data_IF_868337607660
#
_entry.id   IF_868337607660
#
_cell.length_a   1.000
_cell.length_b   1.000
_cell.length_c   1.000
_cell.angle_alpha   90.00
_cell.angle_beta   90.00
_cell.angle_gamma   90.00
#
_symmetry.space_group_name_H-M   'P 1'
#
loop_
_entity.id
_entity.type
_entity.pdbx_description
1 polymer ?
#
# COMPACT_ATOMS: atom_id res chain seq x y z
N UNK A 1 -15.98 13.54 -18.76
CA UNK A 1 -15.98 12.64 -17.61
C UNK A 1 -16.20 13.08 -16.29
N UNK A 2 -17.16 11.74 -15.56
CA UNK A 2 -17.40 12.48 -13.99
C UNK A 2 -16.41 12.25 -13.08
N UNK A 3 -15.97 13.19 -12.33
CA UNK A 3 -15.26 13.28 -11.57
C UNK A 3 -15.31 11.84 -10.11
N UNK A 4 -14.60 10.79 -9.94
CA UNK A 4 -14.87 10.41 -8.87
C UNK A 4 -14.44 10.40 -7.54
N UNK A 5 -15.25 10.54 -6.42
CA UNK A 5 -14.93 10.93 -5.77
C UNK A 5 -14.60 9.84 -4.19
N UNK A 6 -14.12 9.61 -3.16
CA UNK A 6 -14.03 8.76 -2.11
C UNK A 6 -14.14 9.79 -0.68
N UNK A 7 -14.84 9.01 -0.01
CA UNK A 7 -14.68 8.99 1.30
C UNK A 7 -13.95 8.28 2.38
N UNK A 8 -13.23 7.93 3.08
CA UNK A 8 -12.24 7.07 3.78
C UNK A 8 -11.76 7.52 5.04
N UNK A 9 -11.52 6.46 5.68
CA UNK A 9 -11.33 6.67 7.42
C UNK A 9 -10.37 5.70 7.66
N UNK A 10 -9.40 5.80 8.54
CA UNK A 10 -8.20 4.21 8.61
C UNK A 10 -8.12 4.66 10.39
N UNK A 11 -8.06 3.26 11.10
CA UNK A 11 -7.17 3.49 12.00
C UNK A 11 -6.63 2.30 12.52
N UNK A 12 -6.04 2.20 13.78
CA UNK A 12 -5.41 0.57 14.16
C UNK A 12 -5.57 1.05 15.67
N UNK A 13 -5.82 -0.17 16.16
CA UNK A 13 -5.79 -0.22 17.73
C UNK A 13 -4.85 -1.91 18.29
N UNK A 14 -3.79 -1.59 19.11
CA UNK A 14 -3.60 -2.36 19.68
C UNK A 14 -3.85 -4.12 20.42
N UNK A 15 -5.25 -3.20 20.92
CA UNK A 15 -6.57 -4.31 21.55
C UNK A 15 -6.21 -4.51 22.48
N UNK A 16 -6.95 -5.64 23.62
CA UNK A 16 -6.84 -5.51 25.41
C UNK A 16 -5.77 -6.26 25.60
N UNK A 17 -5.74 -7.49 24.75
CA UNK A 17 -4.44 -8.61 25.41
C UNK A 17 -3.13 -8.51 24.24
N UNK A 18 -2.74 -7.67 23.18
CA UNK A 18 -1.32 -7.62 22.79
C UNK A 18 -0.46 -6.40 23.09
N UNK A 19 0.68 -6.77 23.40
CA UNK A 19 1.49 -5.35 23.98
C UNK A 19 1.96 -4.85 22.54
N UNK A 20 1.97 -4.96 21.50
CA UNK A 20 2.38 -4.11 20.43
C UNK A 20 1.16 -4.16 19.58
N UNK A 21 1.27 -3.51 18.55
CA UNK A 21 0.36 -3.51 17.41
C UNK A 21 0.84 -3.88 16.15
N UNK A 22 1.00 -4.45 15.79
CA UNK A 22 2.01 -5.27 14.68
C UNK A 22 1.30 -5.04 12.92
N UNK A 23 0.02 -4.52 13.01
CA UNK A 23 -0.75 -4.04 12.24
C UNK A 23 0.15 -2.68 11.52
N UNK A 24 0.00 -2.64 10.14
CA UNK A 24 0.53 -1.08 9.87
C UNK A 24 -0.83 -1.09 8.70
N UNK A 25 -0.84 0.39 8.30
CA UNK A 25 -1.40 0.86 7.23
C UNK A 25 -1.04 2.26 6.60
N UNK A 26 -1.09 2.37 4.92
CA UNK A 26 -0.82 3.77 4.78
C UNK A 26 -1.56 3.74 3.27
N UNK A 27 -2.16 5.17 3.18
CA UNK A 27 -3.10 5.14 2.10
C UNK A 27 -2.24 6.48 0.85
N UNK A 28 -2.51 6.20 -0.34
CA UNK A 28 -2.18 7.31 -1.26
C UNK A 28 -3.44 7.72 -1.51
N UNK A 29 -3.65 8.85 -1.57
CA UNK A 29 -5.01 9.48 -1.92
C UNK A 29 -4.84 9.76 -3.84
N UNK A 30 -3.86 10.24 -3.72
CA UNK A 30 -3.49 10.44 -5.24
C UNK A 30 -2.42 9.87 -5.90
N UNK A 31 -2.69 8.69 -6.58
CA UNK A 31 -0.86 7.93 -6.96
C UNK A 31 -0.19 8.58 -8.17
N UNK A 32 -0.39 10.07 -8.67
CA UNK A 32 -0.10 10.66 -9.58
C UNK A 32 1.09 11.68 -8.50
N UNK A 33 0.75 11.89 -7.31
CA UNK A 33 1.82 12.47 -6.06
C UNK A 33 2.46 11.74 -5.37
N UNK A 34 3.41 11.48 -4.97
CA UNK A 34 4.35 10.57 -4.05
C UNK A 34 3.40 11.04 -2.56
N UNK A 35 2.95 11.26 -2.49
CA UNK A 35 2.42 11.65 -0.57
C UNK A 35 1.59 10.47 -0.34
N UNK A 36 2.03 9.72 0.55
CA UNK A 36 1.71 8.75 1.59
C UNK A 36 1.52 9.42 2.89
N UNK A 37 -0.15 9.25 3.57
CA UNK A 37 -1.06 10.12 4.37
C UNK A 37 -1.19 8.57 5.07
N UNK A 38 -1.58 8.99 6.76
CA UNK A 38 -2.49 8.23 7.47
C UNK A 38 -3.66 9.71 7.56
N UNK A 39 -4.84 8.94 6.97
CA UNK A 39 -6.08 9.88 6.92
C UNK A 39 -6.30 10.38 8.78
N UNK A 40 -6.30 11.62 8.69
CA UNK A 40 -6.61 12.23 9.90
C UNK A 40 -8.10 12.82 10.01
N UNK A 41 -9.10 12.64 9.34
CA UNK A 41 -10.30 13.20 8.91
C UNK A 41 -11.10 12.69 7.67
N UNK A 42 -12.55 12.16 8.16
CA UNK A 42 -12.78 11.74 6.77
C UNK A 42 -13.57 12.78 5.97
N UNK A 43 -12.69 13.06 4.96
CA UNK A 43 -13.30 14.11 3.80
C UNK A 43 -13.05 13.56 2.32
N UNK A 44 -14.09 14.22 1.18
CA UNK A 44 -13.97 13.70 0.25
C UNK A 44 -12.84 13.89 -0.36
N UNK A 45 -11.96 12.73 -1.25
CA UNK A 45 -10.80 13.20 -2.03
C UNK A 45 -11.64 12.60 -3.69
N UNK A 46 -11.13 13.58 -4.24
CA UNK A 46 -10.99 13.17 -5.81
C UNK A 46 -9.70 12.47 -6.85
N UNK A 47 -10.43 11.42 -6.91
CA UNK A 47 -9.41 10.31 -7.71
C UNK A 47 -8.38 11.03 -9.29
N UNK A 48 -7.05 11.25 -8.82
CA UNK A 48 -6.30 11.43 -9.85
C UNK A 48 -6.21 10.43 -10.90
N UNK A 49 -6.12 10.59 -12.32
CA UNK A 49 -5.50 9.55 -13.04
C UNK A 49 -4.94 8.13 -13.21
N UNK A 50 -4.12 8.18 -12.03
CA UNK A 50 -3.41 7.00 -11.30
C UNK A 50 -4.39 6.20 -10.44
N UNK A 51 -5.61 6.85 -9.92
CA UNK A 51 -6.13 6.11 -8.67
C UNK A 51 -5.84 6.46 -7.29
N UNK A 52 -6.31 5.59 -6.18
CA UNK A 52 -5.79 5.32 -5.42
C UNK A 52 -5.10 4.08 -4.72
N UNK A 53 -4.68 4.24 -3.47
CA UNK A 53 -4.09 2.61 -2.82
C UNK A 53 -4.37 2.68 -1.38
N UNK A 54 -4.95 2.08 -1.58
CA UNK A 54 -5.27 1.51 0.53
C UNK A 54 -4.42 0.59 1.07
N UNK A 55 -3.74 0.47 1.93
CA UNK A 55 -2.60 -0.86 2.21
C UNK A 55 -2.93 -1.18 3.61
N UNK A 56 -3.12 -2.50 4.01
CA UNK A 56 -3.41 -2.58 5.17
C UNK A 56 -2.20 -4.15 5.34
N UNK A 57 -1.44 -3.70 6.52
CA UNK A 57 -0.34 -5.31 6.51
C UNK A 57 -0.21 -5.52 8.03
N UNK A 58 -0.78 -6.58 7.75
CA UNK A 58 -1.05 -7.32 9.65
C UNK A 58 0.16 -8.34 9.58
N UNK A 59 0.77 -7.76 10.46
CA UNK A 59 2.17 -8.42 11.05
C UNK A 59 2.04 -9.55 11.63
N UNK A 60 1.88 -11.03 11.50
CA UNK A 60 1.99 -12.67 12.14
C UNK A 60 2.70 -12.78 13.34
N UNK A 61 2.99 -13.08 14.34
CA UNK A 61 3.82 -13.73 14.88
C UNK A 61 3.93 -13.16 16.39
N UNK A 62 3.30 -12.47 16.35
CA UNK A 62 3.17 -11.88 18.29
C UNK A 62 4.51 -11.42 19.34
N UNK A 63 5.93 -11.30 18.10
CA UNK A 63 7.21 -10.38 18.19
C UNK A 63 7.86 -9.42 17.17
N UNK A 64 8.50 -9.13 17.72
CA UNK A 64 9.32 -7.97 16.68
C UNK A 64 9.22 -8.41 15.33
N UNK A 65 9.14 -9.85 14.79
CA UNK A 65 8.93 -10.03 13.49
C UNK A 65 7.91 -9.89 13.00
N UNK A 66 6.81 -9.64 13.68
CA UNK A 66 5.20 -9.18 12.90
C UNK A 66 5.42 -7.45 12.81
N UNK A 67 6.39 -6.79 13.69
CA UNK A 67 6.40 -5.36 12.92
C UNK A 67 7.05 -5.05 11.62
N UNK A 68 8.55 -5.92 11.91
CA UNK A 68 9.25 -5.56 10.53
C UNK A 68 8.74 -6.13 9.20
N UNK A 69 7.82 -7.15 9.18
CA UNK A 69 7.40 -7.92 7.80
C UNK A 69 6.31 -6.54 7.61
N UNK A 70 5.49 -5.99 8.64
CA UNK A 70 4.40 -5.56 8.47
C UNK A 70 4.89 -4.12 7.53
N UNK A 71 6.11 -3.36 8.06
CA UNK A 71 6.56 -2.54 7.54
C UNK A 71 7.42 -2.35 6.13
N UNK A 72 8.13 -3.81 5.97
CA UNK A 72 8.94 -4.02 4.73
C UNK A 72 7.51 -4.00 3.86
N UNK A 73 6.60 -4.76 4.43
CA UNK A 73 5.05 -4.68 3.16
C UNK A 73 5.13 -3.59 2.62
N UNK A 74 4.79 -2.32 3.56
CA UNK A 74 4.56 -0.67 3.24
C UNK A 74 5.28 -0.29 2.31
N UNK A 75 6.70 -0.81 3.03
CA UNK A 75 7.44 0.22 2.00
C UNK A 75 7.87 -0.76 0.48
N UNK A 76 7.55 -1.25 0.49
CA UNK A 76 7.84 -2.47 -0.65
C UNK A 76 6.47 -1.35 -1.67
N UNK A 77 5.72 -1.51 -1.17
CA UNK A 77 4.27 -1.22 -2.23
C UNK A 77 4.48 0.09 -2.13
N UNK A 78 4.93 1.19 -1.03
CA UNK A 78 5.29 2.87 -1.33
C UNK A 78 6.37 2.41 -3.10
N UNK A 79 7.70 1.80 -2.76
CA UNK A 79 8.51 1.81 -3.93
C UNK A 79 8.15 1.18 -5.18
N UNK A 80 7.01 0.35 -4.99
CA UNK A 80 6.43 0.16 -6.56
C UNK A 80 5.34 0.89 -7.06
N UNK A 81 4.85 1.12 -6.23
CA UNK A 81 3.51 2.38 -6.67
C UNK A 81 3.39 4.02 -6.80
N UNK A 82 4.84 4.03 -7.48
CA UNK A 82 5.17 5.39 -8.34
C UNK A 82 4.72 6.06 -9.84
N UNK A 83 4.61 7.18 -9.50
CA UNK A 83 3.68 7.95 -11.25
C UNK A 83 5.09 6.96 -12.40
N UNK A 84 6.45 6.80 -12.19
CA UNK A 84 6.94 6.74 -12.72
C UNK A 84 6.51 4.91 -13.28
N UNK A 85 6.39 4.59 -12.41
CA UNK A 85 6.22 2.68 -12.70
C UNK A 85 4.47 2.63 -12.87
N UNK A 86 3.66 3.72 -12.77
CA UNK A 86 2.45 3.70 -13.01
C UNK A 86 2.06 4.04 -14.37
N UNK A 87 2.88 5.16 -14.61
CA UNK A 87 2.93 5.37 -16.39
C UNK A 87 3.40 4.21 -17.53
N UNK A 88 3.70 3.03 -16.46
CA UNK A 88 3.61 1.96 -17.98
C UNK A 88 2.44 1.80 -18.29
N UNK A 89 1.59 0.97 -17.38
CA UNK A 89 0.32 0.60 -17.08
C UNK A 89 -1.28 1.73 -17.20
N UNK A 90 -0.48 2.70 -17.36
CA UNK A 90 -2.18 3.76 -17.41
C UNK A 90 -1.80 4.37 -18.33
N UNK A 91 -2.58 5.38 -19.06
CA UNK A 91 -2.43 5.86 -20.09
C UNK A 91 -2.56 7.66 -19.64
N UNK A 92 -2.09 8.66 -20.33
CA UNK A 92 -2.00 9.78 -19.58
C UNK A 92 -3.66 10.26 -19.82
N UNK A 93 -4.73 9.31 -20.37
CA UNK A 93 -5.98 9.98 -20.25
C UNK A 93 -6.55 9.15 -18.50
N UNK A 94 -5.72 8.76 -18.15
CA UNK A 94 -6.31 7.43 -16.99
C UNK A 94 -7.13 6.17 -17.13
N UNK A 95 -6.36 5.37 -18.31
CA UNK A 95 -6.89 4.38 -18.97
C UNK A 95 -6.08 3.44 -18.74
N UNK A 96 -6.13 2.38 -17.58
CA UNK A 96 -5.28 1.22 -18.10
C UNK A 96 -5.29 0.22 -19.10
N UNK A 97 -3.81 0.04 -19.55
CA UNK A 97 -3.60 -0.62 -20.47
C UNK A 97 -4.47 -1.86 -20.91
N UNK A 98 -4.79 -2.68 -19.89
CA UNK A 98 -4.95 -3.96 -19.87
C UNK A 98 -5.15 -4.17 -18.60
N UNK A 99 -6.32 -5.12 -17.99
CA UNK A 99 -6.43 -5.80 -16.69
C UNK A 99 -5.12 -6.85 -16.52
N UNK A 100 -5.07 -7.29 -17.15
CA UNK A 100 -3.85 -8.28 -16.98
C UNK A 100 -2.66 -7.46 -16.92
N UNK A 101 -2.13 -6.56 -17.70
CA UNK A 101 -1.20 -5.70 -16.80
C UNK A 101 -1.20 -5.07 -15.45
N UNK A 102 -2.43 -4.63 -15.06
CA UNK A 102 -2.48 -4.08 -13.55
C UNK A 102 -2.43 -5.11 -12.75
N UNK A 103 -3.04 -6.89 -13.05
CA UNK A 103 -2.75 -8.27 -12.35
C UNK A 103 -1.62 -8.37 -12.27
N UNK A 104 -0.84 -8.62 -13.01
CA UNK A 104 0.38 -8.78 -13.26
C UNK A 104 1.58 -7.85 -12.13
N UNK A 105 1.28 -6.30 -12.15
CA UNK A 105 1.74 -5.44 -11.65
C UNK A 105 1.53 -5.61 -9.89
N UNK A 106 0.47 -6.01 -9.59
CA UNK A 106 0.05 -5.91 -8.14
C UNK A 106 0.43 -7.78 -7.89
N UNK A 107 0.23 -8.80 -8.66
CA UNK A 107 1.59 -9.96 -8.24
C UNK A 107 2.32 -9.66 -8.00
N UNK A 108 3.51 -8.77 -8.88
CA UNK A 108 5.00 -8.65 -8.45
C UNK A 108 5.21 -7.91 -7.78
N UNK A 109 4.37 -6.74 -7.18
CA UNK A 109 4.56 -6.45 -6.32
C UNK A 109 4.24 -7.08 -4.80
N UNK A 110 3.58 -7.78 -4.65
CA UNK A 110 3.12 -9.24 -3.82
C UNK A 110 4.35 -9.82 -3.36
N UNK A 111 5.13 -10.10 -4.41
CA UNK A 111 5.91 -10.97 -4.47
C UNK A 111 6.88 -10.84 -4.17
N UNK A 112 7.20 -9.42 -4.40
CA UNK A 112 8.69 -8.25 -4.45
C UNK A 112 8.42 -8.23 -2.60
N UNK A 113 7.56 -8.00 -1.95
CA UNK A 113 7.29 -7.71 -0.46
C UNK A 113 7.43 -9.10 0.42
N UNK A 114 6.90 -10.54 -0.48
CA UNK A 114 7.67 -11.63 0.39
C UNK A 114 8.88 -12.01 0.49
N UNK A 115 9.71 -11.65 -0.73
CA UNK A 115 10.86 -11.80 -1.02
C UNK A 115 11.42 -11.17 0.31
N UNK A 116 11.47 -9.60 0.02
CA UNK A 116 12.05 -8.54 1.13
C UNK A 116 11.77 -9.02 2.73
N UNK A 117 10.86 -9.87 3.06
CA UNK A 117 10.61 -10.26 4.31
C UNK A 117 11.32 -11.43 4.35
N UNK A 118 11.01 -12.63 3.74
CA UNK A 118 12.01 -13.71 3.85
C UNK A 118 13.42 -13.63 4.02
N UNK A 119 14.02 -12.72 3.24
CA UNK A 119 15.56 -12.35 3.49
C UNK A 119 15.84 -11.36 4.36
N UNK A 120 14.77 -10.34 5.00
CA UNK A 120 15.15 -9.71 5.81
C UNK A 120 15.31 -10.84 7.09
N UNK A 121 14.19 -11.62 7.33
CA UNK A 121 14.41 -12.93 8.18
C UNK A 121 15.23 -13.65 8.44
N UNK A 122 15.96 -13.64 7.37
CA UNK A 122 17.52 -14.84 7.13
C UNK A 122 18.78 -13.97 7.94
N UNK A 123 18.62 -12.61 7.48
CA UNK A 123 19.53 -11.53 8.01
C UNK A 123 19.29 -11.76 9.88
N UNK A 124 18.29 -12.01 10.56
CA UNK A 124 18.15 -11.85 11.95
C UNK A 124 18.29 -12.98 12.31
N UNK A 125 18.86 -13.94 11.69
CA UNK A 125 19.14 -15.00 12.35
C UNK A 125 20.22 -15.50 13.22
#
# INVERSE_FOLDING_TARGET
MSEISIKLAAGTNVGLVRKNNEDNFVVNRDLCQSEWIIPQSIEPISLGRYGSILVVADGMGGTNAGEVASAIAIETVQNAFTPENLGDIVTQEGIVTSEEAVEEFLSRTVKTADLNIVNASKEDS
#
